data_IF_044850402839
#
_entry.id   IF_044850402839
#
_cell.length_a   1.000
_cell.length_b   1.000
_cell.length_c   1.000
_cell.angle_alpha   90.00
_cell.angle_beta   90.00
_cell.angle_gamma   90.00
#
_symmetry.space_group_name_H-M   'P 1'
#
loop_
_entity.id
_entity.type
_entity.pdbx_description
1 polymer ?
#
# COMPACT_ATOMS: atom_id res chain seq x y z
N UNK A 1 -11.58 30.86 24.11
CA UNK A 1 -10.54 30.48 23.84
C UNK A 1 -10.24 28.83 22.87
N UNK A 2 -10.68 29.08 21.76
CA UNK A 2 -10.77 27.90 21.26
C UNK A 2 -10.65 27.84 19.75
N UNK A 3 -10.24 29.14 19.06
CA UNK A 3 -10.13 29.66 17.59
C UNK A 3 -8.71 29.30 16.73
N UNK A 4 -7.67 29.06 17.69
CA UNK A 4 -6.49 29.05 17.20
C UNK A 4 -6.20 27.43 16.17
N UNK A 5 -6.93 26.15 16.98
CA UNK A 5 -6.57 25.07 16.75
C UNK A 5 -7.04 24.96 15.09
N UNK A 6 -8.09 25.33 15.08
CA UNK A 6 -8.82 24.80 13.85
C UNK A 6 -8.56 25.73 12.61
N UNK A 7 -8.02 26.94 12.35
CA UNK A 7 -7.43 27.35 11.90
C UNK A 7 -6.13 27.16 11.09
N UNK A 8 -5.09 26.44 12.11
CA UNK A 8 -3.81 25.98 11.85
C UNK A 8 -4.03 24.74 11.29
N UNK A 9 -4.98 23.98 11.70
CA UNK A 9 -5.36 22.88 11.25
C UNK A 9 -5.58 22.40 9.53
N UNK A 10 -6.60 23.47 9.23
CA UNK A 10 -6.86 24.45 7.52
C UNK A 10 -5.56 24.52 7.01
N UNK A 11 -4.61 25.24 7.82
CA UNK A 11 -3.29 25.74 6.87
C UNK A 11 -2.57 24.15 6.82
N UNK A 12 -2.31 23.32 7.53
CA UNK A 12 -1.85 22.01 7.33
C UNK A 12 -2.29 21.49 6.18
N UNK A 13 -3.46 21.38 6.18
CA UNK A 13 -3.96 20.47 5.17
C UNK A 13 -4.24 20.91 3.90
N UNK A 14 -4.15 22.44 3.66
CA UNK A 14 -3.48 23.30 1.87
C UNK A 14 -2.59 23.20 1.76
N UNK A 15 -1.29 23.26 2.83
CA UNK A 15 -0.10 23.16 2.59
C UNK A 15 -0.09 21.58 2.34
N UNK A 16 -0.23 20.19 2.88
CA UNK A 16 -0.49 18.77 2.08
C UNK A 16 -1.05 19.10 1.07
N UNK A 17 -2.13 19.34 0.78
CA UNK A 17 -2.75 19.35 -0.81
C UNK A 17 -2.51 20.33 -2.06
N UNK A 18 -1.26 21.25 -1.72
CA UNK A 18 0.16 21.99 -2.38
C UNK A 18 0.69 20.69 -2.83
N UNK A 19 1.33 20.05 -1.72
CA UNK A 19 2.37 19.22 -2.06
C UNK A 19 1.92 18.11 -2.67
N UNK A 20 0.86 17.61 -2.59
CA UNK A 20 -0.12 16.63 -3.39
C UNK A 20 -0.18 17.16 -4.51
N UNK A 21 -0.30 18.26 -5.37
CA UNK A 21 -0.84 18.91 -6.27
C UNK A 21 0.58 18.86 -7.32
N UNK A 22 2.03 18.89 -6.77
CA UNK A 22 3.04 19.06 -6.76
C UNK A 22 3.78 18.02 -7.65
N UNK A 23 2.72 16.84 -6.92
CA UNK A 23 3.25 15.22 -7.20
C UNK A 23 3.84 14.84 -6.15
N UNK A 24 3.95 15.33 -5.07
CA UNK A 24 4.65 14.75 -3.56
C UNK A 24 3.62 13.82 -2.98
N UNK A 25 4.18 12.40 -2.05
CA UNK A 25 3.33 11.62 -1.34
C UNK A 25 3.89 12.30 -0.13
N UNK A 26 2.70 12.78 0.36
CA UNK A 26 1.80 13.42 1.67
C UNK A 26 1.22 12.66 2.61
N UNK A 27 0.49 11.39 2.09
CA UNK A 27 0.24 10.15 2.90
C UNK A 27 0.68 8.84 2.53
N UNK A 28 1.40 8.00 3.58
CA UNK A 28 1.93 6.47 3.35
C UNK A 28 1.18 6.09 2.66
N UNK A 29 1.72 4.98 1.58
CA UNK A 29 0.82 4.25 0.94
C UNK A 29 -0.50 5.04 -0.29
N UNK A 30 -0.09 6.09 -0.05
CA UNK A 30 -1.17 6.99 -0.76
C UNK A 30 -0.60 7.59 -2.34
N UNK A 31 0.64 7.12 -2.94
CA UNK A 31 0.96 7.22 -4.12
C UNK A 31 -0.11 7.28 -5.12
N UNK A 32 -0.17 9.19 -6.07
CA UNK A 32 -0.69 9.10 -7.26
C UNK A 32 -1.93 9.73 -7.31
N UNK A 33 -2.30 9.85 -5.55
CA UNK A 33 -3.06 10.70 -5.93
C UNK A 33 -2.97 12.61 -5.73
N UNK A 34 -3.56 13.38 -6.49
CA UNK A 34 -3.38 15.16 -6.79
C UNK A 34 -3.57 16.18 -5.87
N UNK A 35 -4.71 15.43 -4.40
CA UNK A 35 -4.51 16.03 -3.19
C UNK A 35 -4.55 15.09 -2.10
N UNK A 36 -4.82 15.67 -0.93
CA UNK A 36 -4.66 14.86 0.27
C UNK A 36 -5.40 13.93 0.49
N UNK A 37 -6.45 14.43 0.26
CA UNK A 37 -7.58 13.46 0.37
C UNK A 37 -8.02 12.57 -0.83
N UNK A 38 -7.04 12.45 -2.12
CA UNK A 38 -6.92 11.31 -3.21
C UNK A 38 -6.12 10.59 -2.35
N UNK A 39 -4.99 10.83 -1.68
CA UNK A 39 -3.99 10.04 -1.22
C UNK A 39 -4.51 9.18 -0.05
N UNK A 40 -5.11 9.77 0.60
CA UNK A 40 -5.87 9.02 1.60
C UNK A 40 -6.78 8.40 1.43
N UNK A 41 -8.03 8.28 0.43
CA UNK A 41 -8.65 7.31 0.03
C UNK A 41 -7.80 6.11 -0.74
N UNK A 42 -6.59 6.59 -1.75
CA UNK A 42 -5.85 5.44 -2.14
C UNK A 42 -5.22 4.48 -1.12
N UNK A 43 -4.68 5.13 -0.03
CA UNK A 43 -4.10 4.15 1.45
C UNK A 43 -4.47 3.45 1.59
N UNK A 44 -6.33 4.22 2.18
CA UNK A 44 -7.19 3.32 2.27
C UNK A 44 -7.70 2.34 1.80
N UNK A 45 -7.64 2.37 0.31
CA UNK A 45 -8.05 1.40 -0.72
C UNK A 45 -7.27 0.33 -0.55
N UNK A 46 -6.01 0.69 -0.74
CA UNK A 46 -5.10 -0.69 -0.42
C UNK A 46 -5.13 -0.86 0.43
N UNK A 47 -5.06 -0.34 1.91
CA UNK A 47 -5.02 -1.67 3.15
C UNK A 47 -6.09 -2.12 2.86
N UNK A 48 -6.99 -1.97 2.69
CA UNK A 48 -8.08 -2.64 2.60
C UNK A 48 -8.25 -3.76 1.87
N UNK A 49 -8.13 -3.72 0.54
CA UNK A 49 -7.53 -4.26 -0.43
C UNK A 49 -6.79 -5.61 -0.02
N UNK A 50 -5.67 -5.33 0.66
CA UNK A 50 -4.32 -5.99 1.15
C UNK A 50 -5.22 -7.00 2.52
N UNK A 51 -5.86 -6.68 3.47
CA UNK A 51 -6.71 -7.09 4.17
C UNK A 51 -7.72 -7.98 3.77
N UNK A 52 -8.37 -7.58 2.42
CA UNK A 52 -9.29 -8.69 1.80
C UNK A 52 -8.64 -10.18 1.35
N UNK A 53 -7.36 -9.61 1.03
CA UNK A 53 -6.79 -10.52 0.26
C UNK A 53 -6.09 -11.41 1.25
N UNK A 54 -5.48 -11.04 2.56
CA UNK A 54 -5.07 -11.63 3.53
C UNK A 54 -6.05 -12.78 4.56
N UNK A 55 -7.27 -11.82 4.40
CA UNK A 55 -8.43 -12.83 4.28
C UNK A 55 -9.18 -14.20 3.53
N UNK A 56 -8.61 -14.13 2.41
CA UNK A 56 -8.95 -15.15 1.25
C UNK A 56 -7.94 -16.06 1.16
N UNK A 57 -6.50 -15.90 1.38
CA UNK A 57 -5.46 -16.42 1.36
C UNK A 57 -4.52 -17.02 2.80
N UNK A 58 -5.53 -17.01 3.53
CA UNK A 58 -4.78 -17.24 5.12
C UNK A 58 -3.69 -15.62 5.41
N UNK A 59 -3.25 -15.94 6.76
CA UNK A 59 -1.45 -15.24 7.17
C UNK A 59 -0.56 -15.73 6.19
N UNK A 60 -0.43 -17.23 6.27
CA UNK A 60 0.71 -17.74 6.10
C UNK A 60 0.58 -17.66 4.87
N UNK A 61 -0.27 -17.73 3.62
CA UNK A 61 -0.45 -17.18 2.59
C UNK A 61 0.01 -15.82 1.79
N UNK A 62 -0.90 -14.95 2.99
CA UNK A 62 -0.45 -13.72 2.52
C UNK A 62 0.91 -12.84 2.77
N UNK A 63 1.60 -13.59 4.06
CA UNK A 63 2.90 -13.56 4.66
C UNK A 63 4.33 -14.20 3.59
N UNK A 64 3.75 -15.46 2.80
CA UNK A 64 4.85 -15.88 1.78
C UNK A 64 4.51 -15.22 0.13
N UNK A 65 3.51 -14.57 -0.13
CA UNK A 65 3.20 -13.73 -1.29
C UNK A 65 4.14 -12.10 -1.03
N UNK A 66 3.99 -11.54 0.33
CA UNK A 66 5.10 -10.69 0.67
C UNK A 66 6.34 -10.81 0.64
N UNK A 67 6.79 -12.33 0.93
CA UNK A 67 8.18 -12.69 1.25
C UNK A 67 8.57 -12.46 -0.29
N UNK A 68 7.30 -13.00 -1.42
CA UNK A 68 8.25 -13.09 -2.24
C UNK A 68 8.33 -11.95 -3.26
N UNK A 69 7.32 -10.83 -3.36
CA UNK A 69 7.18 -9.39 -3.58
C UNK A 69 8.42 -9.11 -2.90
N UNK A 70 9.21 -9.10 -2.09
CA UNK A 70 10.67 -8.20 -1.50
C UNK A 70 11.16 -8.98 -2.10
N UNK A 71 11.19 -9.87 -2.57
CA UNK A 71 12.62 -10.31 -3.43
C UNK A 71 12.77 -9.75 -4.90
N UNK A 72 12.02 -8.78 -5.45
CA UNK A 72 12.06 -8.11 -6.57
C UNK A 72 13.36 -6.95 -6.11
N UNK A 73 14.35 -7.22 -7.22
CA UNK A 73 15.36 -5.93 -7.69
C UNK A 73 15.18 -5.09 -8.47
N UNK A 74 15.98 -4.34 -8.54
CA UNK A 74 16.53 -3.65 -9.90
C UNK A 74 16.51 -4.12 -10.89
N UNK A 75 17.72 -5.33 -10.87
CA UNK A 75 17.83 -6.03 -12.01
C UNK A 75 17.32 -7.36 -12.19
N UNK A 76 16.12 -7.93 -11.50
CA UNK A 76 15.30 -8.81 -11.01
C UNK A 76 14.16 -9.02 -10.59
N UNK A 77 12.69 -9.59 -11.07
CA UNK A 77 11.91 -9.24 -10.78
C UNK A 77 11.52 -10.82 -9.56
N UNK A 78 11.01 -10.22 -8.79
CA UNK A 78 10.73 -11.00 -7.11
C UNK A 78 10.56 -12.73 -7.48
N UNK A 79 9.91 -12.86 -8.24
CA UNK A 79 8.96 -14.20 -9.43
C UNK A 79 10.30 -14.93 -9.81
N UNK A 80 11.18 -14.49 -10.27
CA UNK A 80 12.21 -15.09 -10.79
C UNK A 80 13.16 -16.00 -9.69
N UNK A 81 13.28 -14.70 -8.88
CA UNK A 81 14.42 -14.70 -8.13
C UNK A 81 13.51 -15.73 -6.55
N UNK A 82 12.65 -15.58 -6.67
CA UNK A 82 12.11 -16.42 -5.83
C UNK A 82 12.01 -18.17 -6.80
N UNK A 83 12.13 -18.37 -7.97
CA UNK A 83 11.81 -19.60 -8.69
C UNK A 83 13.47 -20.53 -8.77
N UNK A 84 14.35 -19.20 -8.56
CA UNK A 84 15.68 -19.24 -8.52
C UNK A 84 16.56 -19.92 -6.99
N UNK A 85 15.71 -19.32 -5.88
CA UNK A 85 16.12 -19.81 -4.77
C UNK A 85 15.23 -21.20 -3.87
N UNK A 86 14.53 -21.25 -5.12
CA UNK A 86 13.62 -23.01 -4.51
C UNK A 86 12.52 -22.07 -3.85
N UNK A 87 12.17 -21.11 -3.49
CA UNK A 87 11.14 -20.44 -3.00
C UNK A 87 9.60 -21.07 -3.89
N UNK A 88 9.55 -22.03 -3.15
CA UNK A 88 8.14 -22.51 -4.45
C UNK A 88 6.88 -21.73 -3.48
N UNK A 89 6.19 -21.38 -4.08
CA UNK A 89 4.55 -19.95 -3.85
C UNK A 89 3.43 -21.00 -4.36
N UNK A 90 2.84 -21.97 -3.82
CA UNK A 90 1.81 -22.51 -4.91
C UNK A 90 0.82 -21.89 -4.52
N UNK A 91 0.02 -20.57 -4.91
CA UNK A 91 -1.08 -20.23 -4.98
C UNK A 91 -2.13 -21.21 -4.51
N UNK A 92 -2.58 -22.12 -5.14
CA UNK A 92 -3.46 -23.26 -5.09
C UNK A 92 -3.80 -23.48 -3.91
N UNK A 93 -2.57 -23.53 -3.01
CA UNK A 93 -2.69 -23.99 -1.54
C UNK A 93 -3.38 -23.29 -0.56
N UNK A 94 -3.71 -21.65 -1.33
CA UNK A 94 -4.36 -20.80 -0.62
C UNK A 94 -5.61 -20.52 -1.05
N UNK A 95 -6.02 -21.17 -2.13
CA UNK A 95 -7.43 -20.33 -3.05
C UNK A 95 -8.20 -21.11 -2.61
N UNK A 96 -9.16 -20.16 -1.96
CA UNK A 96 -10.91 -20.37 -1.76
C UNK A 96 -11.32 -20.74 -2.96
N UNK A 97 -12.19 -22.25 -2.75
CA UNK A 97 -13.45 -22.96 -3.32
C UNK A 97 -14.05 -21.44 -3.79
N UNK A 98 -14.25 -20.97 -5.02
CA UNK A 98 -15.69 -20.07 -5.31
C UNK A 98 -16.99 -20.22 -5.18
#
# INVERSE_FOLDING_TARGET
MASGGRQQQQQDRSELDRMAREGQTVVPGGIGGKSLEAQENLAEGRSRGGQTRKEQVGEEGYREMGRKGGLSTTDEAGGERAAREGIDFDESKYKTKS
#
